data_IF_593109563967
#
_entry.id   IF_593109563967
#
_cell.length_a   1.000
_cell.length_b   1.000
_cell.length_c   1.000
_cell.angle_alpha   90.00
_cell.angle_beta   90.00
_cell.angle_gamma   90.00
#
_symmetry.space_group_name_H-M   'P 1'
#
loop_
_entity.id
_entity.type
_entity.pdbx_description
1 polymer ?
#
# COMPACT_ATOMS: atom_id res chain seq x y z
N UNK A 1 -6.75 25.55 -90.06
CA UNK A 1 -5.57 26.40 -89.58
C UNK A 1 -5.14 26.32 -88.12
N UNK A 2 -3.82 26.05 -87.79
CA UNK A 2 -3.53 25.43 -86.25
C UNK A 2 -3.81 26.84 -85.46
N UNK A 3 -3.73 26.35 -84.29
CA UNK A 3 -3.24 27.35 -83.08
C UNK A 3 -3.74 26.28 -81.95
N UNK A 4 -2.92 25.58 -80.76
CA UNK A 4 -1.86 25.98 -80.16
C UNK A 4 -1.77 26.63 -78.81
N UNK A 5 -1.65 26.72 -77.54
CA UNK A 5 -1.63 27.26 -76.79
C UNK A 5 -2.31 26.64 -75.60
N UNK A 6 -1.87 25.89 -74.74
CA UNK A 6 -0.67 26.06 -73.41
C UNK A 6 -1.29 25.92 -72.40
N UNK A 7 -0.90 25.02 -71.32
CA UNK A 7 -1.23 24.90 -70.08
C UNK A 7 -0.47 25.52 -68.63
N UNK A 8 -0.96 25.88 -67.78
CA UNK A 8 -0.38 26.67 -66.71
C UNK A 8 -1.26 26.81 -65.78
N UNK A 9 -1.44 25.92 -64.37
CA UNK A 9 -2.35 26.16 -62.99
C UNK A 9 -2.06 27.41 -62.23
N UNK A 10 -2.71 28.77 -61.90
CA UNK A 10 -1.56 29.46 -61.27
C UNK A 10 -2.02 28.59 -59.78
N UNK A 11 -0.95 28.14 -58.91
CA UNK A 11 -1.41 28.23 -58.02
C UNK A 11 -1.18 29.71 -57.09
N UNK A 12 -2.99 29.73 -55.80
CA UNK A 12 -3.21 30.56 -55.00
C UNK A 12 -2.83 29.88 -53.52
N UNK A 13 -1.89 29.54 -53.11
CA UNK A 13 -1.53 29.74 -51.07
C UNK A 13 -2.52 30.69 -50.51
N UNK A 14 -2.30 30.26 -49.28
CA UNK A 14 -2.72 30.99 -47.95
C UNK A 14 -4.34 30.78 -48.28
N UNK A 15 -5.04 31.01 -46.86
CA UNK A 15 -4.11 30.58 -45.18
C UNK A 15 -5.41 29.41 -44.61
N UNK A 16 -5.22 28.35 -44.66
CA UNK A 16 -5.86 27.41 -43.47
C UNK A 16 -5.64 27.60 -42.09
N UNK A 17 -5.38 29.02 -41.61
CA UNK A 17 -4.59 28.54 -40.20
C UNK A 17 -5.45 27.95 -39.22
N UNK A 18 -5.06 26.34 -39.30
CA UNK A 18 -5.23 25.45 -38.42
C UNK A 18 -4.97 25.81 -36.86
N UNK A 19 -5.59 26.79 -36.25
CA UNK A 19 -5.76 26.97 -34.65
C UNK A 19 -5.34 25.64 -34.21
N UNK A 20 -4.10 25.29 -34.41
CA UNK A 20 -3.54 24.30 -32.95
C UNK A 20 -3.73 24.69 -31.50
N UNK A 21 -4.96 24.08 -31.31
CA UNK A 21 -5.25 24.18 -29.63
C UNK A 21 -4.45 23.57 -29.27
N UNK A 22 -2.92 23.42 -28.77
CA UNK A 22 -2.11 23.05 -27.99
C UNK A 22 -3.58 23.09 -26.22
N UNK A 23 -3.90 21.44 -26.21
CA UNK A 23 -4.26 21.14 -25.09
C UNK A 23 -3.33 21.27 -24.61
N UNK A 24 -2.68 22.30 -23.29
CA UNK A 24 -2.38 21.47 -21.98
C UNK A 24 -2.78 20.56 -21.08
N UNK A 25 -2.42 19.26 -21.87
CA UNK A 25 -2.51 18.32 -20.15
C UNK A 25 -2.03 18.88 -18.80
N UNK A 26 -2.33 19.83 -18.16
CA UNK A 26 -2.30 20.19 -17.00
C UNK A 26 -1.49 18.70 -16.38
N UNK A 27 -0.37 18.55 -16.10
CA UNK A 27 0.75 17.53 -15.55
C UNK A 27 -0.01 17.94 -14.26
N UNK A 28 -1.09 17.20 -13.75
CA UNK A 28 -1.09 16.78 -11.51
C UNK A 28 0.40 16.93 -11.08
N UNK A 29 0.97 17.42 -10.85
CA UNK A 29 2.13 17.70 -11.00
C UNK A 29 1.89 16.35 -8.81
N UNK A 30 2.24 15.25 -9.44
CA UNK A 30 2.64 14.84 -7.87
C UNK A 30 3.21 15.58 -7.01
N UNK A 31 2.84 15.20 -5.61
CA UNK A 31 3.91 15.52 -4.76
C UNK A 31 5.07 14.72 -4.90
N UNK A 32 5.98 15.40 -4.26
CA UNK A 32 7.75 14.51 -3.89
C UNK A 32 7.38 13.53 -3.43
N UNK A 33 7.74 12.34 -3.42
CA UNK A 33 8.06 10.97 -3.09
C UNK A 33 8.05 11.09 -1.40
N UNK A 34 9.02 11.76 -1.23
CA UNK A 34 9.68 12.04 0.56
C UNK A 34 8.21 12.52 1.21
N UNK A 35 7.55 13.32 0.80
CA UNK A 35 6.23 13.86 1.24
C UNK A 35 4.82 13.42 1.30
N UNK A 36 4.64 12.49 -0.22
CA UNK A 36 3.30 11.64 -0.30
C UNK A 36 2.61 10.99 0.41
N UNK A 37 3.39 10.09 1.42
CA UNK A 37 2.62 9.04 2.29
C UNK A 37 2.64 10.43 3.71
N UNK A 38 2.98 11.05 4.20
CA UNK A 38 3.08 12.21 5.33
C UNK A 38 2.01 13.09 4.98
N UNK A 39 1.44 13.25 3.63
CA UNK A 39 0.55 14.79 3.45
C UNK A 39 -0.98 13.72 3.17
N UNK A 40 -0.87 12.44 2.42
CA UNK A 40 -1.70 11.29 2.93
C UNK A 40 -2.38 10.94 4.18
N UNK A 41 -1.45 10.95 5.24
CA UNK A 41 -1.33 10.31 6.46
C UNK A 41 -2.18 11.45 6.94
N UNK A 42 -1.36 12.72 7.10
CA UNK A 42 -1.81 13.68 7.76
C UNK A 42 -3.94 14.26 7.53
N UNK A 43 -4.13 14.46 6.17
CA UNK A 43 -4.93 14.10 5.23
C UNK A 43 -6.08 13.65 6.25
N UNK A 44 -6.09 12.35 6.17
CA UNK A 44 -6.48 11.04 6.99
C UNK A 44 -6.61 11.07 8.07
N UNK A 45 -5.93 11.32 8.92
CA UNK A 45 -5.75 11.98 10.54
C UNK A 45 -7.04 13.09 10.67
N UNK A 46 -6.89 13.54 10.14
CA UNK A 46 -7.71 14.97 10.25
C UNK A 46 -9.49 14.69 9.68
N UNK A 47 -9.86 13.54 9.29
CA UNK A 47 -11.11 13.06 8.61
C UNK A 47 -11.33 11.79 9.70
N UNK A 48 -10.75 11.13 11.02
CA UNK A 48 -11.00 10.45 11.49
C UNK A 48 -10.42 10.54 12.96
N UNK A 49 -11.75 9.58 13.93
CA UNK A 49 -10.93 9.76 15.34
C UNK A 49 -9.79 8.60 16.07
N UNK A 50 -8.91 8.35 14.88
CA UNK A 50 -7.62 7.60 15.37
C UNK A 50 -7.09 8.66 15.98
N UNK A 51 -6.09 8.12 16.98
CA UNK A 51 -5.12 9.06 17.93
C UNK A 51 -4.24 9.93 17.00
N UNK A 52 -3.87 11.04 17.14
CA UNK A 52 -3.12 11.80 16.80
C UNK A 52 -2.07 11.47 16.81
N UNK A 53 -0.61 11.56 15.39
CA UNK A 53 0.64 10.88 15.31
C UNK A 53 0.38 9.22 15.41
N UNK A 54 -0.70 8.34 15.42
CA UNK A 54 -0.88 7.05 15.21
C UNK A 54 -0.27 6.46 13.98
N UNK A 55 -1.31 7.18 12.96
CA UNK A 55 -0.75 6.77 11.38
C UNK A 55 0.41 6.85 11.56
N UNK A 56 0.84 7.76 11.49
CA UNK A 56 1.94 8.40 11.40
C UNK A 56 3.33 7.56 11.77
N UNK A 57 3.23 7.44 13.36
CA UNK A 57 4.34 6.57 13.89
C UNK A 57 4.16 4.78 12.94
N UNK A 58 3.26 4.65 12.65
CA UNK A 58 2.66 3.22 12.08
C UNK A 58 3.52 3.09 10.77
N UNK A 59 3.30 4.43 10.12
CA UNK A 59 4.07 4.21 8.32
C UNK A 59 5.15 4.17 8.77
N UNK A 60 5.95 4.93 9.76
CA UNK A 60 7.39 5.38 9.79
C UNK A 60 7.94 4.03 10.21
N UNK A 61 7.86 3.01 11.09
CA UNK A 61 8.05 1.87 11.34
C UNK A 61 8.23 0.99 9.93
N UNK A 62 6.70 0.77 9.15
CA UNK A 62 6.53 -0.12 7.87
C UNK A 62 7.29 0.47 6.89
N UNK A 63 7.39 1.69 6.83
CA UNK A 63 8.16 2.07 5.08
C UNK A 63 9.26 3.04 5.37
N UNK A 64 9.39 3.60 6.58
CA UNK A 64 10.40 4.51 7.05
C UNK A 64 11.94 3.82 6.29
N UNK A 65 12.45 4.95 5.09
CA UNK A 65 13.61 5.00 4.41
C UNK A 65 14.95 6.22 4.92
N UNK A 66 15.41 5.13 5.59
CA UNK A 66 16.61 6.04 6.58
C UNK A 66 17.63 7.34 5.92
N UNK A 67 17.30 8.32 6.79
CA UNK A 67 18.03 9.44 5.65
C UNK A 67 17.69 10.27 4.30
N UNK A 68 16.08 9.78 4.03
CA UNK A 68 15.72 10.00 3.03
C UNK A 68 13.69 10.88 3.38
N UNK A 69 13.53 9.69 4.10
CA UNK A 69 11.77 10.03 4.30
C UNK A 69 11.78 9.52 5.54
N UNK A 70 10.85 9.41 6.42
CA UNK A 70 9.81 9.08 6.95
C UNK A 70 8.72 8.15 6.76
N UNK A 71 8.36 7.71 5.36
CA UNK A 71 7.69 6.90 4.88
C UNK A 71 7.75 7.16 3.91
N UNK A 72 8.12 6.15 3.06
CA UNK A 72 8.20 5.84 1.27
C UNK A 72 7.19 5.22 0.59
N UNK A 73 6.69 5.88 -0.45
CA UNK A 73 5.40 4.98 -1.20
C UNK A 73 5.75 4.10 -1.91
N UNK A 74 6.80 3.78 -2.38
CA UNK A 74 7.31 2.78 -3.23
C UNK A 74 8.07 1.73 -2.60
N UNK A 75 7.60 1.80 -1.42
CA UNK A 75 8.48 0.70 -0.22
C UNK A 75 7.43 -1.43 -0.75
N UNK A 76 8.32 -1.88 -0.81
CA UNK A 76 7.92 -3.65 -1.16
C UNK A 76 8.32 -4.21 -0.35
N UNK A 77 8.29 -5.01 0.36
CA UNK A 77 8.75 -6.19 1.31
C UNK A 77 8.27 -7.31 1.00
N UNK A 78 8.97 -8.52 0.30
CA UNK A 78 9.04 -9.74 0.09
C UNK A 78 10.41 -10.65 0.51
N UNK A 79 10.13 -12.10 0.80
CA UNK A 79 11.14 -13.04 0.95
C UNK A 79 12.30 -12.40 1.96
N UNK A 80 11.65 -11.81 3.04
CA UNK A 80 12.87 -11.08 4.11
C UNK A 80 13.65 -9.77 3.24
N UNK A 81 13.24 -9.01 2.60
CA UNK A 81 14.03 -8.13 1.94
C UNK A 81 13.01 -6.85 1.61
N UNK A 82 13.48 -6.08 1.93
CA UNK A 82 13.01 -4.33 1.90
C UNK A 82 13.37 -3.65 0.23
N UNK A 83 13.02 -3.27 -0.36
CA UNK A 83 13.12 -2.96 -1.61
C UNK A 83 12.68 -1.05 -1.48
N UNK A 84 13.45 0.00 -1.72
CA UNK A 84 12.94 1.09 -1.77
C UNK A 84 12.91 1.74 -3.00
N UNK A 85 12.09 1.75 -4.16
CA UNK A 85 12.11 2.41 -5.22
C UNK A 85 11.90 3.43 -5.52
N UNK A 86 12.60 3.70 -6.64
CA UNK A 86 12.49 5.36 -7.02
C UNK A 86 11.04 5.93 -7.70
N UNK A 87 10.58 4.84 -8.54
CA UNK A 87 9.12 5.43 -8.48
C UNK A 87 7.89 4.48 -8.63
N UNK A 88 6.98 4.72 -8.92
CA UNK A 88 5.86 3.89 -9.11
C UNK A 88 5.80 3.07 -9.70
N UNK A 89 6.50 3.03 -10.87
CA UNK A 89 6.35 1.57 -11.88
C UNK A 89 7.13 0.84 -11.79
N UNK A 90 8.26 1.32 -11.06
CA UNK A 90 9.74 0.09 -10.84
C UNK A 90 8.93 -1.03 -9.38
N UNK A 91 8.41 -0.36 -8.43
CA UNK A 91 7.40 -1.04 -7.67
C UNK A 91 6.44 -1.69 -8.62
N UNK A 92 5.47 -1.42 -8.89
CA UNK A 92 4.68 -1.98 -9.54
C UNK A 92 5.63 -3.03 -10.57
N UNK A 93 6.20 -2.98 -10.94
CA UNK A 93 7.06 -4.48 -12.20
C UNK A 93 7.80 -5.30 -11.28
N UNK A 94 8.41 -4.83 -9.91
CA UNK A 94 8.85 -5.78 -8.70
C UNK A 94 7.82 -6.28 -8.29
N UNK A 95 6.69 -6.15 -8.28
CA UNK A 95 5.11 -7.01 -7.20
C UNK A 95 4.86 -7.84 -8.38
N UNK A 96 5.06 -7.52 -9.97
CA UNK A 96 4.27 -7.87 -10.38
C UNK A 96 5.27 -9.07 -10.65
N UNK A 97 6.21 -8.64 -11.02
CA UNK A 97 7.58 -10.11 -11.48
C UNK A 97 7.63 -10.83 -9.95
N UNK A 98 7.39 -10.57 -8.72
CA UNK A 98 7.49 -11.51 -7.59
C UNK A 98 5.93 -11.99 -7.80
N UNK A 99 5.13 -11.75 -8.11
CA UNK A 99 4.06 -12.21 -8.15
C UNK A 99 3.59 -13.33 -9.19
N UNK A 100 4.25 -13.55 -10.48
CA UNK A 100 4.81 -14.11 -11.59
C UNK A 100 5.30 -15.45 -10.86
N UNK A 101 6.54 -15.22 -10.34
CA UNK A 101 7.30 -16.49 -9.52
C UNK A 101 6.62 -17.06 -8.39
N UNK A 102 5.11 -16.65 -8.08
CA UNK A 102 4.39 -17.67 -7.42
C UNK A 102 4.74 -17.03 -5.45
N UNK A 103 5.47 -15.68 -5.90
CA UNK A 103 5.55 -15.35 -4.20
C UNK A 103 4.19 -14.23 -3.68
N UNK A 104 3.89 -14.62 -2.69
CA UNK A 104 2.05 -14.34 -2.55
C UNK A 104 2.61 -12.95 -1.11
N UNK A 105 2.85 -13.43 -0.16
CA UNK A 105 3.25 -12.54 0.45
C UNK A 105 4.27 -11.16 0.28
N UNK A 106 3.56 -9.90 0.20
CA UNK A 106 4.51 -8.98 -0.82
C UNK A 106 3.57 -7.94 0.04
N UNK A 107 4.01 -6.52 1.12
CA UNK A 107 3.91 -5.90 1.79
C UNK A 107 4.35 -4.72 0.81
N UNK A 108 3.24 -3.17 0.43
CA UNK A 108 3.27 -2.40 -0.33
C UNK A 108 2.84 -1.05 0.23
N UNK A 109 3.46 -0.19 -0.29
CA UNK A 109 3.23 1.20 -0.11
C UNK A 109 3.75 1.70 1.30
N UNK A 110 3.23 3.14 1.90
CA UNK A 110 3.52 4.00 3.00
C UNK A 110 3.13 3.02 4.11
N UNK A 111 2.10 2.15 3.99
CA UNK A 111 1.59 1.65 4.70
C UNK A 111 1.67 -0.19 5.26
N UNK A 112 2.92 -0.34 4.24
CA UNK A 112 2.76 -2.54 4.25
C UNK A 112 1.80 -2.80 3.92
N UNK A 113 0.86 -2.55 3.17
CA UNK A 113 -0.11 -3.13 2.88
C UNK A 113 -0.05 -4.68 2.14
N UNK A 114 -0.18 -5.81 3.30
CA UNK A 114 -0.19 -7.19 2.43
C UNK A 114 -0.51 -7.90 1.59
N UNK A 115 -0.72 -8.19 0.50
CA UNK A 115 -1.46 -8.43 -0.59
C UNK A 115 -1.98 -9.79 -0.44
N UNK A 116 -1.45 -11.00 0.07
CA UNK A 116 -1.64 -12.32 0.32
C UNK A 116 -2.89 -12.32 1.50
N UNK A 117 -3.00 -11.63 2.42
CA UNK A 117 -3.82 -11.40 3.37
C UNK A 117 -4.79 -10.46 3.69
N UNK A 118 -4.31 -9.61 2.11
CA UNK A 118 -5.46 -8.56 2.03
C UNK A 118 -5.67 -8.50 0.77
N UNK A 119 -5.86 -9.42 0.01
CA UNK A 119 -6.23 -9.64 -1.79
C UNK A 119 -7.46 -8.37 -2.54
N UNK A 120 -8.21 -8.32 -1.60
CA UNK A 120 -9.10 -7.58 -1.82
C UNK A 120 -8.68 -5.99 -1.39
N UNK A 121 -7.94 -5.73 -1.16
CA UNK A 121 -7.31 -4.11 -0.51
C UNK A 121 -7.67 -3.27 -1.67
N UNK A 122 -7.25 -3.65 -2.82
CA UNK A 122 -7.12 -2.48 -4.23
C UNK A 122 -7.48 -3.13 -5.31
N UNK A 123 -8.10 -2.45 -6.07
CA UNK A 123 -8.41 -2.51 -7.61
C UNK A 123 -7.13 -2.92 -8.50
N UNK A 124 -5.51 -2.47 -8.09
CA UNK A 124 -4.85 -2.77 -8.78
C UNK A 124 -3.26 -3.21 -7.83
N UNK A 125 -2.24 -3.44 -8.38
CA UNK A 125 -1.04 -3.20 -8.10
C UNK A 125 -0.40 -1.90 -7.89
N UNK A 126 -0.76 -0.70 -8.80
CA UNK A 126 -0.86 0.25 -9.36
C UNK A 126 -1.37 1.24 -8.05
N UNK A 127 -2.72 0.59 -7.80
CA UNK A 127 -3.49 1.35 -6.42
C UNK A 127 -2.97 1.17 -5.10
N UNK A 128 -2.38 0.08 -5.25
CA UNK A 128 -1.59 -0.46 -3.56
C UNK A 128 -0.40 0.59 -3.72
N UNK A 129 0.16 0.98 -4.71
CA UNK A 129 1.40 2.53 -4.43
C UNK A 129 1.05 3.39 -4.62
N UNK A 130 -0.70 3.87 -4.39
CA UNK A 130 -0.81 5.33 -4.52
C UNK A 130 -1.60 5.66 -2.97
N UNK A 131 -0.45 6.85 -2.06
CA UNK A 131 -0.86 6.66 -1.37
C UNK A 131 -1.75 7.06 0.12
N UNK A 132 -3.08 7.84 -0.96
CA UNK A 132 -3.91 8.15 -0.56
C UNK A 132 -4.84 6.79 -0.26
N UNK A 133 -4.93 6.27 -1.27
CA UNK A 133 -5.82 4.61 -1.34
C UNK A 133 -4.80 3.23 0.20
N UNK A 134 -3.62 4.06 0.14
CA UNK A 134 -2.74 2.61 0.45
C UNK A 134 -3.10 3.28 2.20
N UNK A 135 -3.28 4.15 2.53
CA UNK A 135 -3.33 5.04 4.26
C UNK A 135 -5.05 4.91 4.57
N UNK A 136 -5.66 5.31 3.30
CA UNK A 136 -7.21 5.12 3.27
C UNK A 136 -7.68 3.28 3.60
N UNK A 137 -7.01 2.40 2.92
CA UNK A 137 -6.98 1.08 3.67
C UNK A 137 -6.34 0.80 5.22
N UNK A 138 -5.40 1.44 5.38
CA UNK A 138 -4.88 0.71 6.72
C UNK A 138 -5.33 1.23 7.94
N UNK A 139 -5.74 2.99 7.38
CA UNK A 139 -7.05 3.26 8.55
C UNK A 139 -8.44 2.48 8.75
N UNK A 140 -8.77 2.29 7.71
CA UNK A 140 -10.29 1.25 7.91
C UNK A 140 -9.56 0.17 8.73
N UNK A 141 -8.66 -0.25 8.10
CA UNK A 141 -8.47 -1.93 9.26
C UNK A 141 -7.95 -1.27 10.48
N UNK A 142 -7.37 -0.65 10.83
CA UNK A 142 -7.11 -0.38 12.09
C UNK A 142 -8.34 0.46 12.99
N UNK A 143 -9.07 0.40 12.65
CA UNK A 143 -10.27 0.78 13.03
C UNK A 143 -11.56 -0.50 13.33
N UNK A 144 -11.10 -0.93 12.35
CA UNK A 144 -11.82 -2.59 12.87
C UNK A 144 -11.14 -3.65 13.35
N UNK A 145 -9.81 -3.36 13.41
CA UNK A 145 -8.69 -4.11 14.51
C UNK A 145 -8.85 -3.34 16.52
N UNK A 146 -9.38 -1.86 16.40
CA UNK A 146 -9.76 -1.37 17.19
C UNK A 146 -11.42 -1.77 18.16
N UNK A 147 -12.10 -2.25 17.35
CA UNK A 147 -13.27 -2.60 17.43
C UNK A 147 -13.18 -4.36 17.80
N UNK A 148 -12.47 -4.52 17.22
CA UNK A 148 -11.64 -6.19 17.64
C UNK A 148 -11.04 -6.37 19.18
N UNK A 149 -10.38 -5.29 19.01
CA UNK A 149 -9.27 -5.18 20.74
C UNK A 149 -9.72 -4.32 21.11
N UNK A 150 -10.80 -3.77 21.63
CA UNK A 150 -10.97 -2.75 22.49
C UNK A 150 -10.08 -1.64 22.60
N UNK A 151 -8.74 -1.49 22.36
CA UNK A 151 -8.03 -0.39 22.52
C UNK A 151 -7.15 0.06 20.86
N UNK A 152 -6.92 0.89 21.45
CA UNK A 152 -5.71 1.23 20.27
C UNK A 152 -4.45 0.65 20.34
N UNK A 153 -3.97 -0.11 21.52
CA UNK A 153 -2.54 -0.68 21.68
C UNK A 153 -2.76 -1.60 20.84
N UNK A 154 -3.88 -2.36 21.19
CA UNK A 154 -4.31 -3.61 20.92
C UNK A 154 -3.99 -4.10 19.34
N UNK A 155 -4.79 -2.60 18.50
CA UNK A 155 -5.28 -2.46 16.84
C UNK A 155 -3.95 -2.57 16.61
N UNK A 156 -2.67 -1.91 16.96
CA UNK A 156 -1.52 -1.07 16.75
C UNK A 156 -1.19 -2.80 16.69
N UNK A 157 -0.72 -3.72 17.70
CA UNK A 157 -0.56 -4.58 17.68
C UNK A 157 -0.47 -5.82 16.77
N UNK A 158 -1.96 -5.99 16.82
CA UNK A 158 -2.89 -6.76 15.66
C UNK A 158 -2.25 -6.31 14.20
N UNK A 159 -2.61 -5.03 13.90
CA UNK A 159 -1.83 -4.42 12.67
C UNK A 159 -0.99 -5.18 11.62
N UNK A 160 0.17 -5.36 12.63
CA UNK A 160 1.63 -6.41 11.89
C UNK A 160 1.24 -8.17 12.31
N UNK A 161 0.96 -8.53 13.43
CA UNK A 161 1.14 -9.38 13.98
C UNK A 161 -0.15 -10.40 14.71
N UNK A 162 -1.04 -11.56 14.19
CA UNK A 162 -1.67 -11.82 14.79
C UNK A 162 -1.27 -12.55 15.97
N UNK A 163 0.44 -12.61 15.78
CA UNK A 163 1.21 -13.36 16.94
C UNK A 163 1.14 -12.05 18.35
N UNK A 164 0.83 -12.58 19.16
CA UNK A 164 0.80 -11.34 20.54
C UNK A 164 2.25 -11.15 20.78
N UNK A 165 3.37 -11.57 20.81
CA UNK A 165 4.62 -11.45 21.14
C UNK A 165 5.51 -10.27 19.75
N UNK A 166 5.16 -10.78 19.17
CA UNK A 166 5.40 -10.11 17.40
C UNK A 166 4.28 -8.24 17.76
N UNK A 167 3.13 -8.90 18.05
CA UNK A 167 2.25 -7.85 17.87
C UNK A 167 2.73 -6.78 19.35
N UNK A 168 3.41 -7.32 20.18
CA UNK A 168 3.79 -6.59 21.18
C UNK A 168 5.36 -5.81 20.90
N UNK A 169 5.62 -6.76 20.78
CA UNK A 169 7.68 -5.95 19.99
C UNK A 169 7.01 -4.91 18.74
N UNK A 170 6.48 -4.86 17.83
CA UNK A 170 6.27 -3.78 16.69
C UNK A 170 5.16 -2.57 17.41
N UNK A 171 4.34 -2.96 18.51
CA UNK A 171 3.90 -1.90 18.95
C UNK A 171 4.69 -0.61 19.93
N UNK A 172 5.53 -1.94 20.97
CA UNK A 172 6.40 -1.01 21.57
C UNK A 172 7.50 0.27 20.07
N UNK A 173 7.87 -0.49 19.06
CA UNK A 173 8.56 0.33 18.42
C UNK A 173 7.61 1.40 17.79
N UNK A 174 6.17 0.93 16.98
CA UNK A 174 5.29 2.50 16.94
C UNK A 174 5.42 3.40 17.99
N UNK A 175 5.50 2.90 19.14
CA UNK A 175 4.98 4.10 20.55
C UNK A 175 6.66 4.97 20.27
N UNK A 176 7.63 4.00 20.53
CA UNK A 176 9.04 4.60 20.35
C UNK A 176 9.14 5.74 19.20
N UNK A 177 8.30 5.29 17.85
CA UNK A 177 8.24 6.10 16.67
C UNK A 177 7.85 7.44 16.66
N UNK A 178 7.41 7.70 17.78
CA UNK A 178 6.07 9.23 17.94
C UNK A 178 4.99 9.05 18.44
N UNK A 179 4.68 7.36 18.58
CA UNK A 179 2.77 7.89 18.70
C UNK A 179 2.05 8.19 19.95
N UNK A 180 1.36 8.02 19.83
CA UNK A 180 0.47 8.66 20.64
C UNK A 180 1.06 8.39 22.92
N UNK A 181 0.76 9.33 23.21
CA UNK A 181 1.35 9.05 24.95
C UNK A 181 0.30 7.81 24.89
N UNK A 182 0.58 6.95 25.89
CA UNK A 182 -0.51 5.51 26.40
C UNK A 182 -0.53 6.32 28.06
N UNK A 183 -1.80 6.87 27.49
CA UNK A 183 -2.47 7.41 28.32
C UNK A 183 -3.93 5.99 28.51
N UNK A 184 -3.96 5.37 29.72
CA UNK A 184 -4.32 4.31 30.03
C UNK A 184 -5.69 5.14 29.86
N UNK A 185 -6.49 5.79 29.29
CA UNK A 185 -8.14 5.99 29.23
C UNK A 185 -9.00 4.87 29.13
N UNK A 186 -9.80 4.57 30.24
CA UNK A 186 -11.16 3.71 29.99
C UNK A 186 -11.66 5.30 28.68
N UNK A 187 -12.17 4.23 27.52
CA UNK A 187 -13.01 5.00 26.41
C UNK A 187 -14.12 4.49 26.16
N UNK A 188 -15.21 4.96 26.43
CA UNK A 188 -16.65 4.43 26.00
C UNK A 188 -16.49 3.19 24.82
N UNK A 189 -16.97 3.05 24.80
CA UNK A 189 -17.63 2.07 23.12
C UNK A 189 -19.10 3.25 22.85
N UNK A 190 -18.89 3.93 22.38
CA UNK A 190 -19.59 4.24 21.36
C UNK A 190 -19.92 3.32 20.38
N UNK A 191 -21.21 2.87 19.93
CA UNK A 191 -21.39 2.01 18.80
C UNK A 191 -21.63 2.90 17.68
N UNK A 192 -20.79 2.42 16.53
CA UNK A 192 -21.56 3.29 15.38
C UNK A 192 -22.50 1.81 14.62
N UNK A 193 -23.93 2.22 14.06
CA UNK A 193 -24.22 1.66 12.98
C UNK A 193 -23.33 1.39 11.68
N UNK A 194 -23.23 -0.02 11.60
CA UNK A 194 -22.74 -0.64 10.33
C UNK A 194 -23.39 -0.38 9.08
N UNK A 195 -23.03 0.08 8.00
CA UNK A 195 -23.62 0.05 6.69
C UNK A 195 -23.08 -1.25 6.15
N UNK A 196 -24.31 -1.44 5.05
CA UNK A 196 -24.51 -2.63 4.47
C UNK A 196 -22.72 -3.08 3.78
N UNK A 197 -22.37 -2.44 3.20
CA UNK A 197 -20.70 -1.91 2.90
C UNK A 197 -19.57 -2.21 3.72
N UNK A 198 -19.62 -1.50 5.26
CA UNK A 198 -18.44 -1.42 6.32
C UNK A 198 -18.69 -3.05 6.71
N UNK A 199 -20.56 -4.07 6.87
CA UNK A 199 -20.22 -4.64 7.58
C UNK A 199 -19.44 -5.93 6.41
N UNK A 200 -19.68 -6.06 5.03
CA UNK A 200 -18.83 -6.75 3.82
C UNK A 200 -17.40 -6.31 4.23
N UNK A 201 -16.77 -5.03 4.71
CA UNK A 201 -15.16 -4.98 4.75
C UNK A 201 -14.92 -5.65 5.86
N UNK A 202 -15.66 -5.80 7.16
CA UNK A 202 -15.38 -6.37 7.89
C UNK A 202 -15.16 -7.76 8.32
N UNK A 203 -16.35 -8.66 7.44
CA UNK A 203 -15.81 -10.19 7.04
C UNK A 203 -14.29 -9.97 6.23
N UNK A 204 -14.37 -9.85 5.51
CA UNK A 204 -13.29 -9.53 4.89
C UNK A 204 -11.48 -9.60 5.17
N UNK A 205 -11.81 -8.34 6.37
CA UNK A 205 -10.99 -8.56 7.69
C UNK A 205 -10.75 -9.36 8.52
N UNK A 206 -11.74 -10.07 8.60
CA UNK A 206 -11.66 -10.99 9.63
C UNK A 206 -11.20 -12.23 9.12
N UNK A 207 -11.75 -12.43 7.73
CA UNK A 207 -10.52 -13.53 7.09
C UNK A 207 -9.42 -13.14 6.75
N UNK A 208 -8.52 -12.09 6.49
CA UNK A 208 -7.71 -11.85 6.56
C UNK A 208 -7.05 -11.50 7.92
N UNK A 209 -7.20 -11.72 9.10
CA UNK A 209 -6.53 -12.20 10.25
C UNK A 209 -6.69 -13.65 10.59
N UNK A 210 -7.18 -14.41 10.36
CA UNK A 210 -7.53 -15.96 9.87
C UNK A 210 -6.52 -16.68 9.32
N UNK A 211 -6.25 -16.16 8.26
CA UNK A 211 -5.50 -16.33 7.43
C UNK A 211 -3.86 -16.30 8.14
N UNK A 212 -3.80 -14.97 8.85
CA UNK A 212 -2.17 -14.53 9.31
C UNK A 212 -2.37 -15.60 10.63
N UNK A 213 -3.46 -15.63 11.30
CA UNK A 213 -3.58 -17.10 12.52
C UNK A 213 -2.77 -18.36 11.94
N UNK A 214 -3.51 -18.76 10.43
CA UNK A 214 -2.82 -19.92 10.18
C UNK A 214 -1.42 -20.07 9.73
N UNK A 215 -1.28 -18.85 9.10
CA UNK A 215 0.37 -18.60 8.50
C UNK A 215 1.22 -18.85 9.62
N UNK A 216 0.70 -18.68 10.92
CA UNK A 216 1.77 -18.51 11.81
C UNK A 216 1.69 -20.43 12.80
N UNK A 217 0.75 -20.50 13.28
CA UNK A 217 0.89 -21.74 12.88
C UNK A 217 1.16 -23.08 12.05
N UNK A 218 1.26 -22.53 11.01
CA UNK A 218 1.78 -23.22 10.18
C UNK A 218 3.45 -23.33 10.49
N UNK A 219 4.32 -22.25 10.56
CA UNK A 219 5.31 -21.66 10.94
C UNK A 219 5.80 -22.73 12.13
N UNK A 220 4.87 -22.24 13.37
CA UNK A 220 5.23 -23.21 14.83
C UNK A 220 5.12 -24.83 14.36
N UNK A 221 4.22 -25.54 13.43
CA UNK A 221 4.25 -27.08 13.56
C UNK A 221 5.20 -27.37 12.14
N UNK A 222 5.74 -26.55 11.66
CA UNK A 222 6.92 -26.74 10.44
C UNK A 222 6.24 -27.39 9.82
N UNK A 223 5.14 -27.37 9.67
CA UNK A 223 4.41 -28.14 8.35
C UNK A 223 4.43 -26.81 6.85
N UNK A 224 5.37 -26.16 6.43
CA UNK A 224 5.67 -25.59 5.82
C UNK A 224 7.10 -25.94 4.82
N UNK A 225 7.81 -26.77 5.25
CA UNK A 225 9.11 -27.40 4.64
C UNK A 225 8.41 -28.00 3.72
N UNK A 226 8.73 -27.95 2.33
CA UNK A 226 8.88 -29.43 1.87
C UNK A 226 10.03 -29.78 1.83
N UNK A 227 10.44 -31.46 2.33
CA UNK A 227 11.64 -31.71 1.97
C UNK A 227 12.34 -31.42 0.83
N UNK A 228 13.50 -30.97 1.18
CA UNK A 228 14.29 -30.38 -0.06
C UNK A 228 14.70 -32.67 -0.73
N UNK A 229 14.23 -32.89 -1.29
CA UNK A 229 15.25 -34.06 -1.48
C UNK A 229 16.27 -33.72 -1.75
N UNK A 230 17.06 -34.44 -0.63
CA UNK A 230 18.70 -34.66 -0.84
C UNK A 230 18.62 -35.78 -1.67
N UNK A 231 19.27 -35.58 -3.27
CA UNK A 231 19.62 -36.28 -4.31
C UNK A 231 21.37 -36.66 -3.51
N UNK A 232 20.92 -37.57 -3.06
CA UNK A 232 22.79 -38.50 -2.80
C UNK A 232 23.44 -38.80 -4.93
N UNK A 233 23.97 -38.06 -4.90
CA UNK A 233 24.37 -38.08 -6.00
C UNK A 233 25.74 -39.01 -5.99
N UNK A 234 25.17 -40.81 -6.14
CA UNK A 234 26.24 -41.57 -5.81
C UNK A 234 27.58 -41.05 -6.61
N UNK A 235 28.88 -41.42 -6.15
CA UNK A 235 29.77 -41.48 -7.22
C UNK A 235 30.44 -43.02 -7.21
N UNK A 236 30.79 -42.95 -8.66
CA UNK A 236 31.91 -44.21 -8.94
C UNK A 236 32.65 -44.38 -8.29
#
# INVERSE_FOLDING_TARGET
MRTGGWWKPLAGCLCLALISLAASAAQASSLPPEIACQTAIAEAEAKTTIPDRLVRSIARVESGRPGVAPSWPWTVNAESRSYYLDSKDEAVRLVQGLQARGVRSIDVGCMQVNLMYHPDAFASVSDAFDPEKNVAYAIRFLRFLRQDTGSWEGAVGRYHSADPDLGNAYRARVYAAGGPELTYGLSNASGLVLTISEARQGEAFRQALFRQKESIARKETGMGARPQRIVILGRP
#
